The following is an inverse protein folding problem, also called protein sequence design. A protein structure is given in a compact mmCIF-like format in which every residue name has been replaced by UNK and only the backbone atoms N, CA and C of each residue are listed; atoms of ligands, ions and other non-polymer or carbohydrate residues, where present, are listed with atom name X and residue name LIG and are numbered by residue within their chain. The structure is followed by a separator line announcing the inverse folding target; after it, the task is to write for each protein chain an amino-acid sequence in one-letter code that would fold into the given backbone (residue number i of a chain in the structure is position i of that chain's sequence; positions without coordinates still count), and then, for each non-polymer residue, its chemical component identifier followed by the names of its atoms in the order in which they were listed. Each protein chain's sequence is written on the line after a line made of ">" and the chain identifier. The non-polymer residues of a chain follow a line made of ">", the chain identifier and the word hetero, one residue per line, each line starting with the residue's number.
data_IF_900643688164
#
_entry.id   IF_900643688164
#
_cell.length_a   1.000
_cell.length_b   1.000
_cell.length_c   1.000
_cell.angle_alpha   90.00
_cell.angle_beta   90.00
_cell.angle_gamma   90.00
#
_symmetry.space_group_name_H-M   'P 1'
#
loop_
_entity.id
_entity.type
_entity.pdbx_description
1 polymer ?
#
# COMPACT_ATOMS: atom_id res chain seq x y z
N UNK A 1 -11.90 -55.48 4.07
CA UNK A 1 -11.42 -54.88 6.02
C UNK A 1 -11.74 -53.81 5.94
N UNK A 2 -12.97 -52.99 6.76
CA UNK A 2 -13.61 -52.00 6.97
C UNK A 2 -12.32 -50.96 8.26
N UNK A 3 -11.72 -50.19 7.92
CA UNK A 3 -10.62 -49.65 8.65
C UNK A 3 -12.00 -48.35 9.59
N UNK A 4 -12.00 -48.63 10.95
CA UNK A 4 -12.49 -48.09 11.64
C UNK A 4 -12.51 -47.03 12.10
N UNK A 5 -13.01 -45.73 11.93
CA UNK A 5 -12.75 -44.35 12.38
C UNK A 5 -13.03 -44.56 13.86
N UNK A 6 -12.09 -43.95 14.90
CA UNK A 6 -12.26 -43.74 15.76
C UNK A 6 -12.56 -42.42 15.91
N UNK A 7 -13.57 -42.08 16.48
CA UNK A 7 -14.60 -41.03 16.88
C UNK A 7 -13.52 -40.91 18.04
N UNK A 8 -12.76 -39.40 17.58
CA UNK A 8 -12.47 -38.80 19.45
C UNK A 8 -13.41 -37.71 19.84
N UNK A 9 -14.39 -38.63 20.81
CA UNK A 9 -14.95 -38.06 22.12
C UNK A 9 -14.14 -36.64 22.60
N UNK A 10 -14.95 -35.94 21.78
CA UNK A 10 -15.13 -34.29 22.78
C UNK A 10 -14.82 -34.21 24.12
N UNK A 11 -14.17 -34.73 24.99
CA UNK A 11 -14.28 -34.25 26.26
C UNK A 11 -13.96 -32.74 27.13
N UNK A 12 -15.45 -32.70 27.61
CA UNK A 12 -16.42 -31.31 28.15
C UNK A 12 -15.19 -31.27 29.19
N UNK A 13 -14.14 -30.06 29.01
CA UNK A 13 -13.85 -29.75 30.25
C UNK A 13 -14.57 -28.73 30.88
N UNK A 14 -14.98 -28.98 32.01
CA UNK A 14 -15.45 -27.94 33.15
C UNK A 14 -15.02 -26.46 33.68
N UNK A 15 -15.38 -25.94 32.80
CA UNK A 15 -15.24 -24.27 32.84
C UNK A 15 -14.23 -23.40 33.47
N UNK A 16 -14.11 -24.42 35.00
CA UNK A 16 -13.74 -23.55 36.34
C UNK A 16 -12.01 -24.17 36.44
N UNK A 17 -11.76 -25.70 35.98
CA UNK A 17 -10.17 -25.87 35.76
C UNK A 17 -9.71 -24.79 35.11
N UNK A 18 -9.19 -23.50 35.13
CA UNK A 18 -7.69 -23.00 33.90
C UNK A 18 -6.81 -23.75 34.00
N UNK A 19 -6.61 -24.61 34.82
CA UNK A 19 -5.30 -25.49 34.54
C UNK A 19 -5.25 -26.50 33.53
N UNK A 20 -6.58 -27.05 33.72
CA UNK A 20 -6.61 -28.69 32.96
C UNK A 20 -6.90 -27.83 31.34
N UNK A 21 -7.52 -26.39 31.49
CA UNK A 21 -7.92 -26.04 30.02
C UNK A 21 -6.37 -25.94 29.73
N UNK A 22 -5.54 -25.22 30.44
CA UNK A 22 -4.18 -24.72 29.59
C UNK A 22 -3.35 -25.51 29.21
N UNK A 23 -3.59 -26.75 29.27
CA UNK A 23 -3.13 -28.25 29.33
C UNK A 23 -3.60 -29.03 27.94
N UNK A 24 -4.47 -28.59 28.01
CA UNK A 24 -5.18 -29.34 26.54
C UNK A 24 -5.12 -28.46 25.88
N UNK A 25 -5.51 -26.99 25.62
CA UNK A 25 -4.53 -26.08 24.91
C UNK A 25 -2.91 -26.44 24.86
N UNK A 26 -2.39 -26.94 25.09
CA UNK A 26 -1.31 -27.05 25.19
C UNK A 26 -0.75 -28.18 24.65
N UNK A 27 -1.73 -28.90 24.70
CA UNK A 27 -1.30 -30.62 23.83
C UNK A 27 -1.94 -30.21 22.54
N UNK A 28 -2.71 -29.36 21.93
CA UNK A 28 -3.76 -29.35 21.27
C UNK A 28 -2.48 -28.38 20.25
N UNK A 29 -1.90 -27.69 20.75
CA UNK A 29 -0.83 -26.77 19.98
C UNK A 29 0.66 -27.79 19.81
N UNK A 30 0.62 -28.27 20.17
CA UNK A 30 1.76 -29.45 20.08
C UNK A 30 1.56 -30.26 18.89
N UNK A 31 0.04 -31.06 19.01
CA UNK A 31 -0.33 -31.97 18.29
C UNK A 31 -0.74 -30.43 16.44
N UNK A 32 -0.89 -29.51 16.89
CA UNK A 32 -0.85 -28.82 15.24
C UNK A 32 0.48 -28.58 14.75
N UNK A 33 1.42 -28.16 15.85
CA UNK A 33 2.28 -28.01 14.94
C UNK A 33 3.54 -28.74 14.92
N UNK A 34 3.28 -30.12 15.56
CA UNK A 34 3.75 -31.25 14.67
C UNK A 34 2.98 -31.74 13.13
N UNK A 35 2.08 -31.69 13.11
CA UNK A 35 1.27 -31.30 11.84
C UNK A 35 1.12 -30.64 10.88
N UNK A 36 1.21 -29.29 11.18
CA UNK A 36 1.29 -28.20 10.23
C UNK A 36 2.63 -27.28 9.90
N UNK A 37 3.50 -27.56 11.07
CA UNK A 37 4.59 -26.79 11.25
C UNK A 37 4.61 -26.08 12.55
N UNK A 38 5.87 -25.20 12.95
CA UNK A 38 5.94 -24.33 14.24
C UNK A 38 5.74 -22.95 13.25
N UNK A 39 4.50 -22.41 13.99
CA UNK A 39 4.08 -21.10 13.70
C UNK A 39 2.55 -21.28 13.21
N UNK A 40 2.17 -22.63 12.69
CA UNK A 40 1.00 -22.69 12.61
C UNK A 40 -0.13 -22.02 13.02
N UNK A 41 0.04 -21.87 14.27
CA UNK A 41 -0.75 -21.42 15.80
C UNK A 41 0.43 -20.45 16.30
N UNK A 42 -0.28 -19.24 17.04
CA UNK A 42 0.42 -18.55 17.82
C UNK A 42 -0.36 -17.84 18.85
N UNK A 43 0.36 -17.93 19.93
CA UNK A 43 -0.31 -17.29 21.19
C UNK A 43 -0.09 -15.94 21.57
N UNK A 44 -0.96 -14.75 20.93
CA UNK A 44 -0.55 -13.61 21.16
C UNK A 44 -0.87 -13.02 22.34
N UNK A 45 -0.05 -12.47 23.00
CA UNK A 45 0.07 -11.75 24.16
C UNK A 45 0.39 -10.08 23.81
N UNK A 46 -0.23 -9.28 24.94
CA UNK A 46 -0.02 -7.51 24.93
C UNK A 46 2.11 -7.32 25.21
N UNK A 47 2.55 -8.69 25.78
CA UNK A 47 3.83 -8.57 25.78
C UNK A 47 4.91 -8.85 24.65
N UNK A 48 4.30 -9.34 23.35
CA UNK A 48 4.78 -9.88 21.70
C UNK A 48 3.79 -9.81 21.04
N UNK A 49 2.94 -8.32 20.18
CA UNK A 49 2.37 -7.90 19.41
C UNK A 49 2.91 -8.36 18.32
N UNK A 50 1.97 -8.77 17.48
CA UNK A 50 2.10 -9.12 15.44
C UNK A 50 3.18 -7.97 15.29
N UNK A 51 3.86 -7.43 14.98
CA UNK A 51 4.53 -6.33 14.53
C UNK A 51 4.81 -6.32 12.89
N UNK A 52 3.80 -5.72 12.21
CA UNK A 52 4.16 -5.56 10.86
C UNK A 52 5.45 -4.89 10.54
N UNK A 53 6.37 -5.44 10.06
CA UNK A 53 7.88 -4.58 9.35
C UNK A 53 6.85 -3.39 7.77
N UNK A 54 7.89 -2.24 8.14
CA UNK A 54 7.14 -1.43 6.53
C UNK A 54 8.24 -1.11 5.88
N UNK A 55 8.04 -0.82 4.86
CA UNK A 55 9.03 0.09 4.09
C UNK A 55 8.93 1.66 3.64
N UNK A 56 9.33 2.43 3.80
CA UNK A 56 9.21 4.01 3.67
C UNK A 56 8.49 3.94 1.77
N UNK A 57 7.24 4.62 2.13
CA UNK A 57 7.10 5.28 0.36
C UNK A 57 7.73 5.97 -0.07
N UNK A 58 8.69 6.52 0.69
CA UNK A 58 9.87 7.94 -0.03
C UNK A 58 9.21 9.00 0.28
N UNK A 59 7.92 9.28 0.64
CA UNK A 59 7.22 10.36 1.55
C UNK A 59 6.57 10.31 2.67
N UNK A 60 7.45 11.27 3.65
CA UNK A 60 6.67 11.62 4.93
C UNK A 60 4.92 11.49 5.61
N UNK A 61 4.71 12.27 4.42
CA UNK A 61 3.10 12.54 4.45
C UNK A 61 1.97 11.41 4.06
N UNK A 62 2.76 10.30 3.11
CA UNK A 62 2.34 8.95 3.00
C UNK A 62 2.75 8.04 3.98
N UNK A 63 3.71 7.66 4.25
CA UNK A 63 4.61 7.14 5.79
C UNK A 63 3.68 7.90 6.88
N UNK A 64 3.36 8.84 7.65
CA UNK A 64 2.58 9.22 8.06
C UNK A 64 1.02 8.84 7.93
N UNK A 65 0.71 8.91 7.10
CA UNK A 65 -0.68 8.37 6.63
C UNK A 65 -0.95 6.88 6.73
N UNK A 66 -0.02 6.18 6.37
CA UNK A 66 0.10 5.00 6.22
C UNK A 66 -0.01 4.31 7.80
N UNK A 67 0.09 5.22 9.11
CA UNK A 67 0.05 4.76 10.00
C UNK A 67 1.64 4.04 11.00
N UNK A 68 2.43 3.39 10.23
CA UNK A 68 3.06 2.12 10.34
C UNK A 68 4.25 2.77 9.67
N UNK A 69 4.70 3.74 9.23
CA UNK A 69 5.95 4.43 8.75
C UNK A 69 5.82 3.68 7.22
N UNK A 70 5.36 2.99 6.49
CA UNK A 70 5.45 2.79 5.26
C UNK A 70 4.51 1.92 4.26
N UNK A 71 4.77 0.87 3.80
CA UNK A 71 4.37 0.01 3.05
C UNK A 71 4.29 -1.21 3.86
N UNK A 72 3.41 -2.29 4.34
CA UNK A 72 3.42 -3.04 5.30
C UNK A 72 4.00 -4.46 4.36
N UNK A 73 5.35 -5.21 4.39
CA UNK A 73 5.99 -6.08 4.38
C UNK A 73 4.65 -6.93 4.14
N UNK A 74 4.74 -8.59 2.99
CA UNK A 74 3.78 -9.44 3.04
C UNK A 74 2.46 -9.15 3.07
N UNK A 75 2.13 -7.92 2.76
CA UNK A 75 0.90 -7.16 1.74
C UNK A 75 0.51 -6.97 1.31
N UNK A 76 -1.01 -7.46 0.63
CA UNK A 76 -1.60 -6.23 -0.91
C UNK A 76 -2.19 -4.97 -0.57
N UNK A 77 -1.41 -4.19 -1.51
CA UNK A 77 -1.53 -2.99 -1.50
C UNK A 77 -2.18 -2.44 -2.31
N UNK A 78 -3.31 -1.77 -3.13
CA UNK A 78 -3.93 -1.13 -4.09
C UNK A 78 -3.69 0.40 -4.21
N UNK A 79 -3.27 0.85 -5.36
CA UNK A 79 -3.08 2.03 -5.30
C UNK A 79 -3.89 2.37 -6.82
N UNK A 80 -4.92 3.30 -6.78
CA UNK A 80 -6.19 3.43 -7.34
C UNK A 80 -6.07 5.25 -7.87
N UNK A 81 -6.49 5.31 -8.73
CA UNK A 81 -7.00 6.86 -8.88
C UNK A 81 -7.07 6.87 -10.27
N UNK A 82 -7.80 8.42 -11.25
CA UNK A 82 -7.80 8.57 -12.51
C UNK A 82 -6.96 8.41 -13.02
N UNK A 83 -6.24 8.63 -14.35
CA UNK A 83 -5.16 8.35 -15.08
C UNK A 83 -4.08 10.05 -14.98
N UNK A 84 -2.79 9.86 -15.19
CA UNK A 84 -2.17 11.15 -14.49
C UNK A 84 -2.40 11.56 -13.57
N UNK A 85 -2.77 10.94 -12.42
CA UNK A 85 -2.19 11.20 -10.92
C UNK A 85 -1.60 11.29 -9.98
N UNK A 86 -0.36 9.93 -10.74
CA UNK A 86 0.83 9.81 -9.87
C UNK A 86 0.91 8.97 -9.16
N UNK A 87 0.13 7.77 -9.78
CA UNK A 87 0.06 6.26 -9.06
C UNK A 87 1.31 5.49 -9.64
N UNK A 88 1.67 5.92 -10.79
CA UNK A 88 2.88 4.76 -11.55
C UNK A 88 4.16 5.65 -10.59
N UNK A 89 4.14 6.75 -10.42
CA UNK A 89 5.15 7.66 -9.55
C UNK A 89 5.56 7.28 -8.21
N UNK A 90 4.37 7.04 -7.24
CA UNK A 90 4.42 6.58 -6.05
C UNK A 90 4.93 5.49 -5.62
N UNK A 91 4.61 4.40 -6.96
CA UNK A 91 4.89 3.20 -6.96
C UNK A 91 6.40 2.74 -7.10
N UNK A 92 6.98 3.78 -8.08
CA UNK A 92 8.53 3.75 -8.13
C UNK A 92 9.34 4.15 -7.60
N UNK A 93 8.85 5.37 -6.79
CA UNK A 93 9.48 5.57 -5.48
C UNK A 93 9.22 4.60 -4.30
N UNK A 94 8.42 4.04 -4.02
CA UNK A 94 8.05 2.42 -3.40
C UNK A 94 9.46 1.60 -3.74
N UNK A 95 9.41 1.49 -4.59
CA UNK A 95 10.64 0.67 -5.18
C UNK A 95 11.92 0.98 -5.02
N UNK A 96 12.29 2.29 -5.34
CA UNK A 96 13.89 3.30 -5.12
C UNK A 96 13.82 2.87 -3.50
N UNK A 97 12.74 2.88 -2.57
CA UNK A 97 12.96 3.29 -1.19
C UNK A 97 13.70 1.42 -0.65
N UNK A 98 12.96 0.33 -1.21
CA UNK A 98 12.88 -1.12 -0.85
C UNK A 98 14.50 -1.16 -2.03
N UNK A 99 14.84 -1.25 -2.40
CA UNK A 99 16.22 -1.10 -3.29
C UNK A 99 17.09 -0.66 -1.98
N UNK A 100 16.85 1.09 -1.79
CA UNK A 100 17.94 1.47 -0.25
C UNK A 100 18.32 0.11 0.80
N UNK A 101 17.41 0.01 0.86
CA UNK A 101 17.40 -1.13 2.07
C UNK A 101 18.15 -2.72 1.53
N UNK A 102 18.26 -2.65 0.20
CA UNK A 102 19.03 -3.59 -0.17
C UNK A 102 17.96 -4.90 -0.95
N UNK A 103 17.16 -4.02 -1.14
CA UNK A 103 16.05 -5.43 -1.56
C UNK A 103 15.88 -5.22 -3.12
N UNK A 104 15.56 -6.46 -3.19
CA UNK A 104 14.85 -6.73 -5.21
C UNK A 104 13.52 -6.34 -5.78
N UNK A 105 13.52 -5.53 -6.43
CA UNK A 105 12.18 -5.44 -6.80
C UNK A 105 11.81 -6.07 -8.05
N UNK A 106 10.29 -6.71 -8.69
CA UNK A 106 9.86 -6.63 -9.74
C UNK A 106 8.68 -5.64 -10.18
N UNK A 107 8.85 -5.62 -11.40
CA UNK A 107 7.47 -4.96 -12.19
C UNK A 107 7.24 -5.70 -13.48
N UNK A 108 5.74 -5.83 -13.22
CA UNK A 108 5.02 -6.48 -14.11
C UNK A 108 4.09 -5.01 -15.11
N UNK A 109 4.78 -4.59 -15.95
CA UNK A 109 4.39 -4.74 -17.05
C UNK A 109 3.54 -4.25 -17.91
N UNK A 110 1.80 -4.14 -17.51
CA UNK A 110 1.08 -4.63 -18.34
C UNK A 110 0.15 -3.89 -19.40
N UNK A 111 1.35 -2.28 -19.35
CA UNK A 111 0.66 -1.68 -20.05
C UNK A 111 1.27 -1.30 -21.30
N UNK A 112 2.76 -1.85 -21.09
CA UNK A 112 3.73 -1.59 -22.01
C UNK A 112 4.59 -0.11 -22.05
N UNK A 113 4.13 0.97 -20.73
CA UNK A 113 4.72 1.91 -20.40
C UNK A 113 5.49 2.90 -19.81
N UNK A 114 6.42 1.57 -19.32
CA UNK A 114 6.86 2.33 -17.84
C UNK A 114 8.51 2.67 -18.94
N UNK A 115 8.79 4.51 -18.60
CA UNK A 115 9.58 5.17 -18.76
C UNK A 115 10.75 4.93 -17.64
N UNK A 116 11.70 3.87 -17.80
CA UNK A 116 13.19 4.29 -17.24
C UNK A 116 13.93 4.94 -17.51
N UNK A 117 13.82 5.70 -17.86
CA UNK A 117 14.85 7.07 -17.85
C UNK A 117 14.10 8.07 -16.28
N UNK A 118 13.03 8.28 -16.74
CA UNK A 118 11.90 8.91 -15.21
C UNK A 118 12.12 7.57 -14.53
N UNK A 119 12.37 6.58 -14.29
CA UNK A 119 12.46 5.64 -13.40
C UNK A 119 13.63 5.68 -12.83
N UNK A 120 14.70 6.07 -13.48
CA UNK A 120 16.41 6.38 -12.82
C UNK A 120 16.13 7.74 -12.30
N UNK A 121 15.23 8.69 -12.47
CA UNK A 121 15.38 10.00 -12.44
C UNK A 121 14.59 9.68 -10.94
N UNK A 122 13.79 9.02 -10.52
CA UNK A 122 13.19 8.14 -8.94
C UNK A 122 13.67 8.13 -8.11
N UNK A 123 15.20 7.32 -8.74
CA UNK A 123 16.08 6.49 -7.90
C UNK A 123 16.26 5.17 -7.68
N UNK A 124 15.47 4.44 -8.83
CA UNK A 124 15.54 3.31 -9.22
C UNK A 124 16.37 2.34 -9.38
N UNK A 125 17.41 1.43 -9.09
CA UNK A 125 18.57 1.09 -9.07
C UNK A 125 17.92 -0.18 -10.11
N UNK A 126 18.97 0.12 -11.56
CA UNK A 126 18.37 -0.77 -12.45
C UNK A 126 19.71 -1.67 -12.69
N UNK A 127 20.83 -1.49 -11.66
CA UNK A 127 21.91 -2.76 -11.45
C UNK A 127 21.51 -4.08 -12.05
N UNK A 128 22.15 -5.19 -12.56
CA UNK A 128 21.98 -6.43 -13.12
C UNK A 128 21.45 -6.79 -11.33
N UNK A 129 20.48 -7.80 -11.38
CA UNK A 129 20.03 -8.33 -10.57
C UNK A 129 19.67 -7.52 -9.36
N UNK A 130 18.49 -6.34 -9.58
CA UNK A 130 18.07 -5.34 -8.64
C UNK A 130 16.80 -4.98 -8.93
N UNK A 131 16.21 -5.19 -10.24
CA UNK A 131 15.04 -4.43 -10.98
C UNK A 131 15.22 -5.48 -12.08
N UNK A 132 13.40 -6.62 -11.90
CA UNK A 132 13.21 -7.39 -12.77
C UNK A 132 11.98 -6.92 -13.70
N UNK A 133 11.71 -6.55 -15.24
CA UNK A 133 10.77 -6.26 -15.71
C UNK A 133 10.28 -7.60 -16.34
N UNK A 134 9.14 -7.41 -16.48
CA UNK A 134 8.66 -8.49 -17.66
C UNK A 134 6.87 -7.34 -17.92
N UNK A 135 7.26 -7.66 -19.59
CA UNK A 135 5.95 -7.28 -20.01
C UNK A 135 4.95 -8.88 -20.96
N UNK A 136 4.37 -8.83 -19.98
CA UNK A 136 3.01 -10.03 -20.21
C UNK A 136 2.39 -10.08 -21.40
N UNK A 137 2.28 -10.77 -21.87
CA UNK A 137 0.57 -10.90 -23.63
C UNK A 137 -0.39 -10.82 -22.65
N UNK A 138 -0.53 -11.36 -21.84
CA UNK A 138 -2.25 -11.79 -20.88
C UNK A 138 -1.84 -11.63 -19.50
N UNK A 139 -3.23 -11.40 -19.23
CA UNK A 139 -3.03 -11.18 -17.41
C UNK A 139 -3.18 -12.09 -16.72
N UNK A 140 -3.29 -13.81 -17.20
CA UNK A 140 -2.72 -15.22 -16.74
C UNK A 140 -1.46 -15.28 -16.39
N UNK A 141 -0.56 -14.99 -17.76
CA UNK A 141 0.86 -14.37 -18.02
C UNK A 141 1.53 -13.85 -16.72
N UNK A 142 0.77 -12.80 -16.76
CA UNK A 142 1.17 -11.78 -15.85
C UNK A 142 1.25 -12.22 -14.17
N UNK A 143 -0.05 -12.70 -13.97
CA UNK A 143 -0.07 -13.37 -12.62
C UNK A 143 0.21 -14.26 -12.37
N UNK A 144 0.93 -15.04 -13.66
CA UNK A 144 1.73 -16.71 -13.02
C UNK A 144 3.39 -16.14 -12.90
N UNK A 145 3.64 -15.46 -13.89
CA UNK A 145 5.02 -14.68 -13.35
C UNK A 145 5.17 -13.69 -12.12
N UNK A 146 4.17 -13.18 -11.61
CA UNK A 146 4.02 -12.48 -10.08
C UNK A 146 4.02 -13.82 -9.49
N UNK A 147 3.38 -14.97 -9.56
CA UNK A 147 3.43 -16.16 -8.36
C UNK A 147 5.08 -16.81 -8.39
N UNK A 148 5.34 -16.95 -9.52
CA UNK A 148 6.96 -17.71 -9.30
C UNK A 148 8.09 -17.14 -8.54
N UNK A 149 7.97 -15.28 -9.20
CA UNK A 149 8.47 -14.44 -8.45
C UNK A 149 8.30 -14.48 -6.91
N UNK A 150 7.51 -14.27 -6.34
CA UNK A 150 6.81 -14.08 -5.10
C UNK A 150 6.92 -15.39 -4.23
N UNK A 151 7.03 -17.01 -4.80
CA UNK A 151 7.22 -18.03 -4.34
C UNK A 151 9.01 -18.10 -4.33
N UNK A 152 9.72 -17.56 -5.06
CA UNK A 152 11.59 -17.47 -5.14
C UNK A 152 11.54 -17.47 -3.54
N UNK A 153 10.90 -16.99 -3.05
CA UNK A 153 11.50 -15.49 -1.50
C UNK A 153 12.14 -14.56 -1.88
N UNK A 154 12.66 -13.95 -3.24
CA UNK A 154 13.73 -13.13 -2.91
C UNK A 154 13.24 -11.78 -3.75
N UNK A 155 12.17 -11.66 -3.69
CA UNK A 155 11.25 -10.25 -4.21
C UNK A 155 11.03 -9.69 -3.16
N UNK A 156 11.54 -8.50 -2.92
CA UNK A 156 11.00 -7.54 -1.56
C UNK A 156 9.65 -6.60 -1.96
N UNK A 157 9.77 -6.42 -3.45
CA UNK A 157 8.50 -5.39 -3.95
C UNK A 157 8.27 -6.14 -5.10
N UNK A 158 6.84 -6.67 -5.74
CA UNK A 158 6.57 -6.84 -6.65
C UNK A 158 5.86 -5.88 -7.04
N UNK A 159 5.31 -4.79 -8.36
CA UNK A 159 4.80 -3.69 -8.90
C UNK A 159 4.19 -4.57 -10.31
N UNK A 160 2.38 -3.98 -9.92
CA UNK A 160 1.51 -4.60 -11.02
C UNK A 160 0.85 -3.19 -12.21
N UNK A 161 1.51 -3.10 -12.90
CA UNK A 161 1.03 -1.78 -13.35
C UNK A 161 0.70 -2.13 -14.64
N UNK A 162 -1.22 -2.28 -15.14
CA UNK A 162 -1.85 -2.07 -14.35
C UNK A 162 -3.00 -3.30 -14.37
N UNK A 163 -3.96 -3.20 -13.13
CA UNK A 163 -4.90 -4.11 -13.17
C UNK A 163 -5.85 -3.83 -14.71
N UNK A 164 -6.07 -3.22 -14.77
CA UNK A 164 -6.99 -2.63 -16.04
C UNK A 164 -6.38 -2.91 -16.91
N UNK A 165 -5.07 -3.59 -17.66
CA UNK A 165 -4.66 -4.02 -18.54
C UNK A 165 -4.49 -5.52 -18.30
N UNK A 166 -4.70 -6.17 -17.25
CA UNK A 166 -4.51 -7.54 -17.29
C UNK A 166 -5.86 -8.22 -18.05
N UNK A 167 -5.75 -8.15 -19.63
CA UNK A 167 -6.96 -8.73 -20.31
C UNK A 167 -6.75 -10.55 -20.59
N UNK A 168 -7.73 -11.20 -19.87
CA UNK A 168 -7.81 -12.69 -19.94
C UNK A 168 -6.97 -12.83 -21.58
N UNK A 169 -6.72 -13.83 -21.66
CA UNK A 169 -6.41 -14.64 -22.36
C UNK A 169 -7.77 -15.06 -23.73
N UNK A 170 -8.23 -15.26 -23.19
CA UNK A 170 -10.01 -15.66 -23.61
C UNK A 170 -10.55 -14.99 -24.53
N UNK A 171 -10.00 -13.50 -23.65
CA UNK A 171 -10.46 -12.14 -24.51
C UNK A 171 -9.99 -11.61 -25.66
N UNK A 172 -8.41 -12.32 -25.53
CA UNK A 172 -7.52 -11.60 -26.67
C UNK A 172 -7.46 -12.80 -27.69
N UNK A 173 -7.55 -14.20 -27.32
CA UNK A 173 -7.98 -15.05 -28.33
C UNK A 173 -9.42 -15.09 -29.12
N UNK A 174 -10.26 -14.03 -28.16
CA UNK A 174 -11.64 -14.21 -28.85
C UNK A 174 -12.02 -13.23 -30.55
N UNK A 175 -13.08 -13.50 -30.97
CA UNK A 175 -13.80 -12.48 -31.87
C UNK A 175 -13.82 -11.12 -31.34
N UNK A 176 -13.36 -10.10 -32.38
CA UNK A 176 -13.68 -8.52 -31.94
C UNK A 176 -15.09 -8.41 -31.88
N UNK A 177 -15.77 -8.14 -30.73
CA UNK A 177 -17.03 -7.74 -29.76
C UNK A 177 -17.79 -8.45 -29.75
N UNK A 178 -17.03 -10.11 -29.20
CA UNK A 178 -17.66 -11.24 -28.10
C UNK A 178 -17.91 -10.24 -26.85
N UNK A 179 -18.67 -10.98 -26.25
CA UNK A 179 -18.91 -10.55 -25.11
C UNK A 179 -17.70 -11.60 -23.74
N UNK A 180 -17.52 -11.11 -23.06
CA UNK A 180 -16.47 -11.56 -22.05
C UNK A 180 -16.05 -10.57 -20.49
N UNK A 181 -17.93 -10.21 -20.32
CA UNK A 181 -18.55 -10.19 -19.09
C UNK A 181 -17.70 -10.64 -18.06
N UNK A 182 -17.30 -10.01 -16.94
CA UNK A 182 -16.42 -10.75 -15.69
C UNK A 182 -15.19 -11.83 -15.80
N UNK A 183 -14.81 -12.16 -16.89
CA UNK A 183 -13.76 -13.04 -17.36
C UNK A 183 -12.22 -12.59 -16.17
N UNK A 184 -11.76 -10.97 -16.50
CA UNK A 184 -11.55 -10.49 -15.67
C UNK A 184 -11.43 -10.39 -14.40
N UNK A 185 -12.54 -10.19 -13.75
CA UNK A 185 -12.71 -10.22 -12.49
C UNK A 185 -12.71 -11.79 -11.81
N UNK A 186 -13.09 -12.55 -12.63
CA UNK A 186 -12.70 -14.14 -12.23
C UNK A 186 -11.90 -14.37 -11.94
N UNK A 187 -10.29 -13.88 -12.78
CA UNK A 187 -9.01 -14.22 -12.96
C UNK A 187 -8.35 -13.83 -11.76
N UNK A 188 -8.76 -12.27 -11.54
CA UNK A 188 -8.10 -11.58 -10.26
C UNK A 188 -8.85 -12.29 -9.31
N UNK A 189 -10.07 -12.46 -8.86
CA UNK A 189 -10.91 -13.71 -7.80
C UNK A 189 -9.55 -15.07 -7.45
N UNK A 190 -9.22 -15.19 -8.70
CA UNK A 190 -8.12 -16.79 -8.69
C UNK A 190 -7.45 -16.50 -8.12
N UNK A 191 -6.29 -15.84 -8.84
CA UNK A 191 -5.10 -15.09 -8.43
C UNK A 191 -5.02 -14.88 -7.15
N UNK A 192 -5.51 -13.83 -6.46
CA UNK A 192 -5.86 -13.49 -5.61
C UNK A 192 -5.70 -14.40 -3.60
N UNK A 193 -6.61 -14.91 -4.56
CA UNK A 193 -6.57 -16.54 -3.58
C UNK A 193 -5.33 -16.95 -3.47
N UNK A 194 -4.84 -17.56 -4.62
CA UNK A 194 -3.63 -18.12 -4.09
C UNK A 194 -2.21 -17.61 -3.87
N UNK A 195 -2.26 -15.99 -4.10
CA UNK A 195 -1.42 -15.32 -4.01
C UNK A 195 -1.01 -14.80 -2.41
N UNK A 196 -2.31 -14.37 -2.15
CA UNK A 196 -2.36 -14.08 -0.48
C UNK A 196 -1.33 -14.81 0.26
N UNK A 197 -1.47 -16.20 0.56
CA UNK A 197 -1.01 -16.82 1.35
C UNK A 197 0.69 -16.70 1.41
N UNK A 198 1.16 -16.89 0.07
CA UNK A 198 2.34 -16.73 -0.97
C UNK A 198 2.81 -15.47 -0.33
N UNK A 199 2.34 -14.61 -0.28
CA UNK A 199 2.65 -13.19 -0.23
C UNK A 199 3.25 -12.78 0.86
N UNK A 200 1.97 -13.47 2.31
CA UNK A 200 2.66 -13.32 3.52
C UNK A 200 4.06 -13.99 3.76
N UNK A 201 3.86 -14.95 3.09
CA UNK A 201 4.94 -16.02 3.70
C UNK A 201 6.35 -15.80 3.10
N UNK A 202 6.30 -15.18 1.75
CA UNK A 202 7.49 -14.31 1.25
C UNK A 202 7.91 -13.01 1.94
N UNK A 203 7.37 -12.57 2.65
CA UNK A 203 7.28 -11.00 3.14
C UNK A 203 7.30 -9.86 1.93
N UNK A 204 6.69 -10.33 0.92
CA UNK A 204 7.73 -9.13 -0.24
C UNK A 204 5.88 -7.95 -0.06
N UNK A 205 6.16 -7.19 -0.44
CA UNK A 205 5.24 -6.07 -0.51
C UNK A 205 4.53 -6.19 -2.36
N UNK A 206 3.48 -6.33 -2.19
CA UNK A 206 2.46 -6.57 -3.76
C UNK A 206 1.70 -5.56 -4.18
N UNK A 207 1.87 -4.50 -4.73
CA UNK A 207 1.74 -3.43 -5.06
C UNK A 207 1.04 -2.89 -6.60
N UNK A 208 -0.58 -2.98 -6.36
CA UNK A 208 -1.94 -3.20 -7.38
C UNK A 208 -1.66 -2.03 -7.76
N UNK A 209 -1.71 -1.51 -8.94
CA UNK A 209 -1.66 -0.11 -9.65
C UNK A 209 -3.22 -0.40 -10.24
N UNK A 210 -4.27 0.47 -10.23
CA UNK A 210 -5.60 0.19 -10.97
C UNK A 210 -5.91 1.73 -11.02
N UNK A 211 -7.27 1.50 -12.20
CA UNK A 211 -7.76 2.66 -12.51
C UNK A 211 -9.51 2.61 -12.37
N UNK A 212 -10.14 3.81 -12.21
CA UNK A 212 -11.00 4.11 -12.16
C UNK A 212 -11.84 3.85 -13.24
N UNK A 213 -13.26 3.55 -13.48
CA UNK A 213 -13.86 3.21 -14.60
C UNK A 213 -15.10 4.09 -13.45
N UNK A 214 -15.87 4.47 -14.55
CA UNK A 214 -17.30 5.20 -14.14
C UNK A 214 -18.50 4.16 -14.04
N UNK A 215 -19.35 3.83 -13.31
CA UNK A 215 -20.56 2.88 -13.84
C UNK A 215 -21.85 3.76 -14.13
N UNK A 216 -21.98 2.78 -15.36
CA UNK A 216 -23.30 3.91 -16.08
C UNK A 216 -24.80 3.70 -14.91
N UNK A 217 -25.63 4.66 -15.05
CA UNK A 217 -26.77 4.32 -14.29
C UNK A 217 -26.88 4.50 -12.22
N UNK A 218 -25.66 4.48 -11.98
CA UNK A 218 -25.95 5.30 -10.77
C UNK A 218 -26.59 6.19 -10.29
N UNK A 219 -27.39 6.48 -9.65
CA UNK A 219 -28.25 7.46 -9.44
C UNK A 219 -27.86 8.10 -7.67
N UNK A 220 -27.23 7.40 -6.93
CA UNK A 220 -26.53 7.59 -5.35
C UNK A 220 -25.83 6.58 -5.20
N UNK A 221 -24.73 7.48 -4.59
CA UNK A 221 -23.41 7.29 -4.11
C UNK A 221 -22.53 7.95 -5.17
N UNK A 222 -20.83 6.88 -5.06
CA UNK A 222 -20.09 7.36 -5.81
C UNK A 222 -20.02 6.41 -7.42
N UNK A 223 -19.89 6.88 -8.42
CA UNK A 223 -20.20 5.76 -9.65
C UNK A 223 -18.41 5.06 -10.29
N UNK A 224 -18.00 5.69 -9.39
CA UNK A 224 -16.56 5.59 -9.28
C UNK A 224 -16.12 3.99 -8.83
N UNK A 225 -15.35 3.06 -9.76
CA UNK A 225 -14.89 1.92 -9.25
C UNK A 225 -14.41 1.29 -9.86
N UNK A 226 -13.18 0.68 -9.15
CA UNK A 226 -11.75 -0.17 -9.65
C UNK A 226 -11.94 -1.37 -10.95
N UNK A 227 -10.91 -1.19 -11.39
CA UNK A 227 -11.12 -2.49 -12.80
C UNK A 227 -11.06 -3.79 -11.88
N UNK A 228 -11.52 -5.21 -12.66
CA UNK A 228 -10.83 -6.19 -11.86
C UNK A 228 -11.87 -6.60 -10.74
N UNK A 229 -13.03 -6.24 -10.43
CA UNK A 229 -13.83 -6.63 -9.43
C UNK A 229 -13.67 -6.51 -8.77
N UNK A 230 -14.33 -6.79 -7.36
CA UNK A 230 -14.30 -6.45 -6.27
C UNK A 230 -13.27 -7.31 -5.17
N UNK A 231 -12.00 -8.21 -5.73
CA UNK A 231 -11.26 -8.91 -5.43
C UNK A 231 -10.33 -8.43 -4.86
N UNK A 232 -9.78 -7.52 -5.29
CA UNK A 232 -8.92 -6.31 -4.86
C UNK A 232 -9.58 -5.80 -3.44
N UNK A 233 -10.40 -5.48 -3.63
CA UNK A 233 -10.96 -4.60 -2.22
C UNK A 233 -11.63 -5.07 -1.16
N UNK A 234 -11.43 -6.34 -0.96
CA UNK A 234 -11.50 -7.58 0.00
C UNK A 234 -9.97 -8.29 0.43
N UNK A 235 -9.29 -8.41 -0.75
CA UNK A 235 -8.01 -9.15 -0.44
C UNK A 235 -6.66 -7.82 -0.04
N UNK A 236 -6.82 -6.79 -0.67
CA UNK A 236 -5.86 -5.68 0.30
C UNK A 236 -5.77 -5.37 1.36
N UNK A 237 -4.85 -5.22 2.05
CA UNK A 237 -4.65 -4.72 3.24
C UNK A 237 -4.67 -3.65 3.77
N UNK A 238 -4.16 -2.65 2.61
CA UNK A 238 -3.98 -1.08 2.35
C UNK A 238 -4.76 -0.73 0.87
N UNK A 239 -5.63 0.31 1.33
CA UNK A 239 -6.35 0.64 -0.31
C UNK A 239 -6.15 2.30 -0.35
N UNK A 240 -5.27 2.67 -1.43
CA UNK A 240 -4.64 4.06 -1.42
C UNK A 240 -5.47 5.16 -2.74
N UNK A 241 -6.46 5.99 -2.58
CA UNK A 241 -6.57 6.19 -3.41
C UNK A 241 -6.40 7.94 -3.92
N UNK A 242 -5.42 8.07 -5.14
CA UNK A 242 -4.53 9.07 -5.41
C UNK A 242 -5.53 9.74 -6.39
N UNK A 243 -5.71 11.24 -6.34
CA UNK A 243 -6.16 12.46 -6.58
C UNK A 243 -5.18 13.38 -7.51
N UNK A 244 -5.03 13.97 -8.23
CA UNK A 244 -4.66 15.10 -9.05
C UNK A 244 -5.18 15.91 -8.32
N UNK A 245 -4.79 16.92 -7.67
CA UNK A 245 -4.95 18.92 -7.10
C UNK A 245 -4.33 19.63 -7.61
N UNK A 246 -4.72 20.73 -7.27
CA UNK A 246 -3.80 22.26 -7.94
C UNK A 246 -2.49 21.53 -8.73
N UNK A 247 -2.42 22.12 -9.74
CA UNK A 247 -1.09 22.75 -10.62
C UNK A 247 -0.39 23.50 -9.78
N UNK A 248 1.28 23.14 -9.77
CA UNK A 248 2.34 23.91 -9.24
C UNK A 248 2.72 24.57 -10.72
N UNK A 249 3.04 26.19 -10.56
CA UNK A 249 3.27 27.01 -11.53
C UNK A 249 4.17 27.55 -10.81
N UNK A 250 5.63 27.53 -12.08
CA UNK A 250 6.72 28.34 -12.01
C UNK A 250 6.17 30.14 -11.96
N UNK A 251 7.78 30.78 -12.39
CA UNK A 251 7.59 31.84 -12.66
C UNK A 251 7.02 32.65 -14.10
N UNK A 252 7.14 31.32 -14.86
CA UNK A 252 6.41 31.91 -16.04
C UNK A 252 5.15 30.97 -16.58
N UNK A 253 4.21 31.02 -15.01
CA UNK A 253 3.17 30.53 -15.29
C UNK A 253 3.49 29.12 -16.21
N UNK A 254 4.32 28.44 -16.21
CA UNK A 254 4.60 26.96 -16.14
C UNK A 254 3.97 25.93 -15.96
N UNK A 255 3.79 24.66 -15.97
CA UNK A 255 3.44 23.61 -15.08
C UNK A 255 4.48 23.11 -14.95
N UNK A 256 4.94 23.31 -13.41
CA UNK A 256 6.53 22.40 -12.97
C UNK A 256 5.71 21.01 -12.11
N UNK A 257 4.42 20.73 -11.71
CA UNK A 257 4.19 19.61 -10.85
C UNK A 257 2.65 19.57 -10.58
N UNK A 258 2.16 18.69 -9.67
CA UNK A 258 0.63 19.08 -9.12
C UNK A 258 0.89 18.58 -7.72
N UNK A 259 0.00 19.22 -7.10
CA UNK A 259 -0.27 18.88 -5.48
C UNK A 259 -1.12 18.20 -5.54
N UNK A 260 -0.84 16.67 -5.32
CA UNK A 260 -1.59 15.45 -5.46
C UNK A 260 -2.32 14.66 -3.93
N UNK A 261 -3.29 14.38 -3.87
CA UNK A 261 -4.10 14.21 -2.32
C UNK A 261 -4.25 12.42 -2.72
N UNK A 262 -3.83 11.83 -1.69
CA UNK A 262 -3.54 10.36 -1.19
C UNK A 262 -4.27 10.39 -0.08
N UNK A 263 -5.54 9.33 -0.43
CA UNK A 263 -6.19 9.06 0.57
C UNK A 263 -6.10 7.87 1.04
N UNK A 264 -5.76 7.51 2.17
CA UNK A 264 -6.32 5.63 3.25
C UNK A 264 -7.47 5.80 2.94
N UNK A 265 -8.03 4.85 2.15
CA UNK A 265 -9.41 4.74 2.39
C UNK A 265 -9.73 3.05 3.32
N UNK A 266 -8.59 2.10 3.49
CA UNK A 266 -8.68 1.16 3.86
C UNK A 266 -7.31 0.66 4.52
N UNK A 267 -7.58 0.78 5.55
CA UNK A 267 -5.93 0.09 6.31
C UNK A 267 -6.46 -1.21 7.71
N UNK A 268 -5.67 -2.12 7.64
CA UNK A 268 -5.80 -2.97 8.10
C UNK A 268 -4.72 -3.52 9.37
N UNK A 269 -3.55 -2.70 9.15
CA UNK A 269 -2.41 -2.36 9.94
C UNK A 269 -2.72 -1.15 10.92
N UNK A 270 -3.10 0.42 10.43
CA UNK A 270 -3.46 1.37 11.34
C UNK A 270 -5.07 1.63 11.00
N UNK A 271 -4.92 2.74 12.10
CA UNK A 271 -6.26 3.66 11.63
C UNK A 271 -6.06 4.25 10.59
N UNK A 272 -7.82 3.98 9.63
CA UNK A 272 -8.17 4.42 8.18
C UNK A 272 -8.44 5.70 7.98
N UNK A 273 -8.77 5.98 6.95
CA UNK A 273 -9.05 7.56 6.72
C UNK A 273 -8.29 8.82 6.84
N UNK A 274 -6.84 8.19 7.13
CA UNK A 274 -5.88 9.64 7.37
C UNK A 274 -5.97 9.91 5.20
N UNK A 275 -5.69 11.33 5.20
CA UNK A 275 -5.05 11.92 3.94
C UNK A 275 -3.52 12.75 4.09
N UNK A 276 -3.26 12.59 3.19
CA UNK A 276 -1.84 13.10 2.38
C UNK A 276 -1.57 14.03 1.64
N UNK A 277 -0.73 15.23 1.50
CA UNK A 277 -0.84 15.99 0.00
C UNK A 277 0.77 16.31 0.36
N UNK A 278 0.94 15.73 -1.09
CA UNK A 278 2.12 15.52 -2.00
C UNK A 278 2.14 16.50 -3.03
N UNK A 279 3.65 17.20 -3.33
CA UNK A 279 3.89 17.69 -4.42
C UNK A 279 4.81 16.76 -5.16
N UNK A 280 3.94 16.32 -6.71
CA UNK A 280 4.62 15.91 -7.69
C UNK A 280 5.35 16.31 -8.61
N UNK A 281 6.67 16.93 -8.85
CA UNK A 281 7.27 17.62 -10.14
C UNK A 281 7.37 16.46 -10.87
N UNK A 282 7.60 17.17 -12.31
CA UNK A 282 7.62 16.68 -13.77
C UNK A 282 8.95 16.48 -13.75
N UNK A 283 9.17 14.66 -13.83
CA UNK A 283 10.42 14.48 -14.02
C UNK A 283 11.43 14.10 -12.78
N UNK A 284 10.86 14.75 -11.79
CA UNK A 284 11.90 14.47 -10.51
C UNK A 284 10.73 13.80 -9.28
N UNK A 285 9.58 13.34 -9.53
CA UNK A 285 8.56 12.95 -8.29
C UNK A 285 8.02 13.68 -7.50
N UNK A 286 8.70 13.11 -6.15
CA UNK A 286 7.51 13.85 -5.03
C UNK A 286 8.86 14.31 -4.72
N UNK A 287 8.75 15.78 -4.32
CA UNK A 287 9.45 17.16 -3.67
C UNK A 287 9.75 16.84 -2.39
N UNK A 288 10.44 15.85 -2.14
CA UNK A 288 11.06 15.67 -0.22
C UNK A 288 11.64 16.78 0.31
N UNK A 289 12.59 17.27 -0.04
CA UNK A 289 12.81 18.62 0.12
C UNK A 289 11.62 19.51 0.49
N UNK A 290 10.72 19.62 -0.49
CA UNK A 290 9.48 20.59 0.23
C UNK A 290 8.44 19.84 1.06
N UNK A 291 8.39 18.66 1.27
CA UNK A 291 7.28 17.57 2.48
C UNK A 291 8.38 17.99 3.71
N UNK A 292 9.42 17.80 3.49
CA UNK A 292 10.63 18.04 4.99
C UNK A 292 10.19 19.32 5.47
N UNK A 293 10.65 20.37 4.71
CA UNK A 293 10.13 21.88 4.92
C UNK A 293 9.09 21.86 5.85
N UNK A 294 7.86 21.76 4.73
CA UNK A 294 6.70 21.71 5.73
C UNK A 294 6.57 21.23 6.89
N UNK A 295 6.62 19.67 7.04
CA UNK A 295 6.41 19.40 8.23
C UNK A 295 7.29 19.77 9.70
N UNK A 296 8.40 20.15 8.79
CA UNK A 296 9.64 21.29 10.03
C UNK A 296 8.31 22.24 10.85
N UNK A 297 8.15 22.96 9.60
CA UNK A 297 7.44 23.99 9.83
C UNK A 297 6.33 23.59 11.22
N UNK A 298 5.64 22.55 10.69
CA UNK A 298 4.02 21.99 11.58
C UNK A 298 4.45 21.35 13.07
N UNK A 299 5.98 20.70 12.84
CA UNK A 299 6.39 20.00 14.06
C UNK A 299 7.13 21.43 15.05
N UNK A 300 6.66 23.08 14.83
CA UNK A 300 8.05 23.38 15.16
C UNK A 300 9.74 23.59 15.11
N UNK A 301 9.80 22.61 14.59
CA UNK A 301 11.39 22.37 14.65
C UNK A 301 11.65 23.55 13.38
N UNK A 302 11.38 24.32 12.62
CA UNK A 302 12.01 25.38 11.76
C UNK A 302 10.55 26.46 12.65
N UNK A 303 11.03 27.66 12.81
CA UNK A 303 10.16 28.55 13.37
C UNK A 303 10.12 29.38 11.86
N UNK A 304 8.42 29.95 11.92
CA UNK A 304 8.30 30.61 10.67
C UNK A 304 7.97 31.75 11.09
N UNK A 305 8.00 33.44 10.94
CA UNK A 305 7.68 34.56 11.20
C UNK A 305 7.54 35.04 10.20
N UNK A 306 5.92 35.11 9.64
CA UNK A 306 5.46 35.83 8.04
C UNK A 306 6.01 35.24 7.21
N UNK A 307 7.02 35.67 6.23
CA UNK A 307 7.91 34.74 5.13
C UNK A 307 9.36 34.27 5.40
N UNK A 308 9.72 34.90 6.62
CA UNK A 308 11.35 34.16 7.63
C UNK A 308 11.01 32.85 8.17
N UNK A 309 12.12 32.06 7.35
CA UNK A 309 12.08 31.01 8.43
C UNK A 309 13.68 31.18 8.68
N UNK A 310 13.62 30.19 10.19
CA UNK A 310 14.93 29.88 10.37
C UNK A 310 14.91 28.46 11.76
N UNK A 311 16.12 28.56 11.67
CA UNK A 311 16.56 26.89 12.44
C UNK A 311 17.85 27.23 13.35
N UNK A 312 17.13 26.64 14.97
CA UNK A 312 18.35 26.93 15.59
C UNK A 312 18.75 28.85 16.57
N UNK A 313 17.31 29.74 15.69
CA UNK A 313 18.07 30.97 15.90
C UNK A 313 19.04 31.61 14.89
N UNK A 314 19.09 30.94 13.64
CA UNK A 314 19.71 31.05 12.64
C UNK A 314 19.05 31.18 11.10
N UNK A 315 18.98 32.41 10.58
CA UNK A 315 18.21 32.58 9.24
C UNK A 315 17.89 31.25 8.11
N UNK A 316 17.08 31.09 7.81
CA UNK A 316 17.54 30.25 6.80
C UNK A 316 17.10 30.66 5.06
N UNK A 317 15.88 31.55 5.59
CA UNK A 317 16.09 32.31 4.01
C UNK A 317 14.74 33.28 3.70
N UNK A 318 13.68 33.63 3.24
CA UNK A 318 12.45 34.05 2.94
C UNK A 318 12.05 33.55 1.99
N UNK A 319 10.53 32.89 2.24
CA UNK A 319 9.74 32.06 1.54
C UNK A 319 10.50 30.83 1.36
N UNK A 320 9.36 29.88 0.89
CA UNK A 320 9.41 28.66 1.13
C UNK A 320 10.56 28.42 -0.22
N UNK A 321 10.91 28.64 -1.28
CA UNK A 321 11.51 28.54 -2.93
C UNK A 321 12.84 28.61 -2.16
N UNK A 322 13.12 29.80 -1.47
CA UNK A 322 14.25 30.09 -1.00
C UNK A 322 15.21 28.81 0.10
N UNK A 323 14.25 28.33 1.21
CA UNK A 323 14.90 27.52 1.87
C UNK A 323 14.88 26.23 1.52
N UNK A 324 13.95 25.87 0.42
CA UNK A 324 13.99 24.42 -0.40
C UNK A 324 15.43 24.78 -0.99
N UNK A 325 15.93 25.88 -1.66
CA UNK A 325 17.57 25.69 -2.48
C UNK A 325 18.08 25.97 -1.70
N UNK A 326 18.06 26.67 0.04
CA UNK A 326 18.83 26.19 1.09
C UNK A 326 19.44 24.99 1.56
N UNK A 327 18.14 23.91 1.23
CA UNK A 327 18.42 22.21 1.78
C UNK A 327 19.25 22.10 0.12
N UNK A 328 19.20 22.17 -0.72
CA UNK A 328 19.60 21.58 -2.29
C UNK A 328 21.01 21.69 -2.02
N UNK A 329 21.58 23.30 -1.51
CA UNK A 329 22.94 23.58 -1.43
C UNK A 329 23.54 23.33 0.00
N UNK A 330 23.18 22.72 0.82
CA UNK A 330 23.70 22.49 2.30
C UNK A 330 22.84 21.19 2.58
N UNK A 331 23.30 19.34 2.52
CA UNK A 331 22.97 18.04 1.83
C UNK A 331 23.18 17.82 3.77
N UNK A 332 23.96 18.33 4.65
CA UNK A 332 24.01 17.90 6.11
C UNK A 332 22.69 18.82 7.06
N UNK A 333 22.41 20.08 6.59
CA UNK A 333 21.35 20.78 7.04
C UNK A 333 20.12 20.03 6.88
N UNK A 334 19.74 20.05 5.46
CA UNK A 334 18.82 18.84 5.12
C UNK A 334 18.45 17.66 5.92
N UNK A 335 19.79 17.04 5.88
CA UNK A 335 19.59 15.40 6.50
C UNK A 335 19.59 15.66 8.02
N UNK A 336 19.98 16.37 8.60
CA UNK A 336 19.80 16.84 10.25
C UNK A 336 18.23 17.14 10.69
N UNK A 337 17.68 18.14 9.72
CA UNK A 337 16.05 18.60 9.75
C UNK A 337 15.36 17.31 9.11
N UNK A 338 15.78 16.06 8.39
CA UNK A 338 14.83 15.61 7.83
C UNK A 338 14.87 14.27 9.23
N UNK A 339 16.16 13.94 9.35
CA UNK A 339 15.93 12.89 10.95
C UNK A 339 15.76 13.56 11.85
N UNK A 340 14.88 14.67 12.24
CA UNK A 340 14.37 15.44 13.50
C UNK A 340 12.87 15.86 13.25
N UNK A 341 12.70 15.50 11.61
CA UNK A 341 10.58 15.36 11.24
C UNK A 341 10.51 13.82 11.13
N UNK A 342 11.54 13.06 10.82
CA UNK A 342 11.19 11.23 10.76
C UNK A 342 10.90 10.70 12.39
N UNK A 343 11.47 11.19 12.73
CA UNK A 343 11.82 11.02 14.27
C UNK A 343 10.18 11.22 15.30
N UNK A 344 10.33 12.49 14.87
CA UNK A 344 9.06 12.88 15.45
C UNK A 344 7.52 12.43 15.10
N UNK A 345 8.02 12.19 13.91
CA UNK A 345 6.53 11.90 12.93
C UNK A 345 6.29 9.93 13.54
N UNK A 346 7.43 9.58 13.59
CA UNK A 346 7.28 8.18 13.94
C UNK A 346 7.15 7.92 15.58
N UNK A 347 7.24 8.69 16.18
CA UNK A 347 7.26 8.83 17.57
C UNK A 347 5.45 9.14 17.82
N UNK A 348 5.03 9.89 17.20
CA UNK A 348 3.29 10.19 17.17
C UNK A 348 3.03 8.99 16.44
N UNK A 349 2.99 7.95 15.63
CA UNK A 349 2.52 6.79 15.02
C UNK A 349 2.71 5.76 16.27
N UNK A 350 3.63 5.17 16.55
CA UNK A 350 3.52 4.49 17.49
C UNK A 350 3.16 4.78 18.92
N UNK A 351 2.99 6.35 19.15
CA UNK A 351 2.04 5.93 20.36
C UNK A 351 0.58 6.54 20.19
N UNK A 352 0.07 7.07 19.43
CA UNK A 352 -1.14 6.80 19.17
C UNK A 352 -1.98 5.19 18.98
N UNK A 353 -1.18 4.00 18.30
CA UNK A 353 -1.81 2.91 18.82
C UNK A 353 -2.34 2.08 20.17
N UNK A 354 -1.78 3.04 21.78
CA UNK A 354 -2.37 2.88 22.63
C UNK A 354 -3.13 3.50 23.72
N UNK A 355 -3.77 4.75 22.87
CA UNK A 355 -4.75 5.18 23.33
C UNK A 355 -5.79 5.41 21.92
N UNK A 356 -6.54 5.16 22.37
CA UNK A 356 -8.32 5.17 21.67
C UNK A 356 -9.05 6.55 22.25
N UNK A 357 -8.45 7.38 22.28
CA UNK A 357 -9.72 8.47 22.71
C UNK A 357 -11.11 8.55 22.11
N UNK A 358 -11.76 7.73 22.80
CA UNK A 358 -13.22 7.87 22.37
C UNK A 358 -14.07 9.51 22.11
N UNK A 359 -13.42 10.50 21.88
CA UNK A 359 -14.22 11.46 21.21
C UNK A 359 -13.81 12.26 20.40
N UNK A 360 -14.56 11.81 19.22
CA UNK A 360 -14.53 12.39 17.83
C UNK A 360 -15.32 11.39 16.20
N UNK A 361 -16.53 10.69 16.65
CA UNK A 361 -16.71 9.77 16.07
C UNK A 361 -18.67 10.29 16.02
N UNK A 362 -19.02 11.42 15.70
CA UNK A 362 -20.08 12.20 15.06
C UNK A 362 -19.93 13.08 14.44
N UNK A 363 -19.85 12.41 12.96
CA UNK A 363 -20.10 13.09 12.19
C UNK A 363 -19.51 12.59 10.50
N UNK A 364 -20.48 12.20 9.84
CA UNK A 364 -20.38 11.39 8.73
C UNK A 364 -20.38 9.62 8.38
N UNK A 365 -21.48 9.11 9.08
CA UNK A 365 -21.79 7.86 8.43
C UNK A 365 -22.72 7.90 7.38
N UNK A 366 -22.01 8.66 6.13
CA UNK A 366 -22.89 8.28 4.97
C UNK A 366 -22.75 6.59 4.87
N UNK A 367 -24.29 6.45 4.88
CA UNK A 367 -24.69 4.86 4.35
C UNK A 367 -23.74 3.93 3.47
N UNK A 368 -22.89 2.54 4.65
CA UNK A 368 -22.41 1.43 4.16
C UNK A 368 -23.53 1.00 3.78
N UNK A 369 -24.02 0.71 2.05
CA UNK A 369 -24.56 -0.15 1.32
C UNK A 369 -24.55 -1.08 1.42
N UNK A 370 -25.00 -1.85 2.32
CA UNK A 370 -25.69 -3.30 2.70
C UNK A 370 -26.15 -3.99 1.46
N UNK A 371 -26.08 -4.07 0.50
CA UNK A 371 -26.74 -4.09 -1.05
C UNK A 371 -26.97 -5.56 -0.64
N UNK A 372 -27.92 -6.22 0.09
CA UNK A 372 -28.48 -7.63 0.24
C UNK A 372 -29.53 -8.01 -0.99
N UNK A 373 -28.82 -8.08 -2.14
CA UNK A 373 -29.66 -9.14 -3.23
C UNK A 373 -30.03 -10.75 -2.93
N UNK A 374 -31.54 -10.22 -2.59
CA UNK A 374 -32.04 -11.24 -2.40
C UNK A 374 -32.19 -12.18 -3.83
N UNK A 375 -31.81 -13.28 -3.86
CA UNK A 375 -31.73 -14.41 -5.14
C UNK A 375 -33.25 -14.72 -5.21
N UNK A 376 -33.58 -13.71 -6.34
CA UNK A 376 -35.05 -13.95 -7.09
C UNK A 376 -34.85 -15.37 -7.45
N UNK A 377 -35.93 -16.25 -7.56
CA UNK A 377 -36.32 -17.36 -7.74
C UNK A 377 -36.39 -17.56 -9.22
N UNK A 378 -35.93 -18.05 -10.18
CA UNK A 378 -36.10 -18.26 -11.45
C UNK A 378 -37.43 -20.01 -11.59
N UNK A 379 -38.36 -19.14 -11.85
CA UNK A 379 -39.18 -20.61 -12.83
C UNK A 379 -38.94 -20.29 -14.54
#
# INVERSE_FOLDING_TARGET
>A
MAKKAKDKQVTHIEKDDLKARQAAINEAIKVIEKEYGKGAIMDISSENPIKVEAVSSGSLAIDSALGIGGYPKGRIVEVYGPESSGKTTIALHAIAEVQKTGGIAAFIDAENALDIEYAKALGVDFTPGKFFLSQPDSGEQALDIAEKLILSGAIDIIVIDSVAALVPKAEIDGVMGANHIGLQARLMSQALRKLTGQINKANTISLFINQLREKVGVMFGSPEVTTGGRALKFYSTVRIDVRKGEAIKGADSEILGNRTKIKIVKNKVAPPFKVAEVDIMFGEGISKIGETLDFAVDLDIINKSGSWFSYNGERLGQGRENVKKVFEENEELYNEIYGLVRDEIMSKTGKKNNSVDEEEANDNIDELDLGIETLGEVE
#
